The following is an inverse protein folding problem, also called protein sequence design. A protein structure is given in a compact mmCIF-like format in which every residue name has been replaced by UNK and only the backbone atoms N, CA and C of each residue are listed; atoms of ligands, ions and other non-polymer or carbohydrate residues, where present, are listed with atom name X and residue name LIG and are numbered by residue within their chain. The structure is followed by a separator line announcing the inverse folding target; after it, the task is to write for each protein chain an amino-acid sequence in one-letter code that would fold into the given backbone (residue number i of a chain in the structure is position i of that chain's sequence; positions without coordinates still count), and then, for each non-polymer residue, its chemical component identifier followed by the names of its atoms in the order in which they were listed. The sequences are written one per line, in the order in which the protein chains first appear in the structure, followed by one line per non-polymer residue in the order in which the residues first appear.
data_IF_736798902520
#
_entry.id   IF_736798902520
#
_cell.length_a   1.000
_cell.length_b   1.000
_cell.length_c   1.000
_cell.angle_alpha   90.00
_cell.angle_beta   90.00
_cell.angle_gamma   90.00
#
_symmetry.space_group_name_H-M   'P 1'
#
loop_
_entity.id
_entity.type
_entity.pdbx_description
1 polymer ?
#
# COMPACT_ATOMS: atom_id res chain seq x y z
N UNK A 1 16.13 2.03 6.69
CA UNK A 1 14.86 1.27 5.94
C UNK A 1 14.38 -0.01 5.97
N UNK A 2 13.40 -0.32 6.13
CA UNK A 2 12.48 -1.47 6.68
C UNK A 2 12.23 -2.43 5.17
N UNK A 3 11.97 -1.88 4.19
CA UNK A 3 11.62 -1.96 3.05
C UNK A 3 12.58 -1.45 1.98
N UNK A 4 13.03 -2.63 0.91
CA UNK A 4 13.50 -1.81 -0.47
C UNK A 4 12.44 -1.72 -1.33
N UNK A 5 12.34 -1.32 -2.76
CA UNK A 5 11.30 -1.00 -3.38
C UNK A 5 11.34 -2.89 -4.14
N UNK A 6 12.70 -3.15 -4.17
CA UNK A 6 11.86 -5.07 -4.56
C UNK A 6 12.08 -5.54 -4.07
N UNK A 7 12.05 -5.54 -2.34
CA UNK A 7 11.27 -6.16 -1.91
C UNK A 7 9.74 -6.05 -1.98
N UNK A 8 8.79 -5.26 -2.43
CA UNK A 8 8.11 -4.43 -2.46
C UNK A 8 7.39 -5.34 -3.48
N UNK A 9 7.96 -4.70 -4.30
CA UNK A 9 7.25 -5.56 -6.02
C UNK A 9 7.53 -7.26 -5.88
N UNK A 10 8.81 -7.92 -5.16
CA UNK A 10 8.79 -9.15 -5.22
C UNK A 10 7.41 -9.82 -4.10
N UNK A 11 7.42 -9.03 -2.95
CA UNK A 11 6.33 -9.69 -2.40
C UNK A 11 5.00 -9.28 -3.00
N UNK A 12 4.17 -8.66 -3.49
CA UNK A 12 3.22 -7.74 -4.10
C UNK A 12 2.61 -8.41 -5.59
N UNK A 13 3.79 -9.04 -5.79
CA UNK A 13 3.84 -9.00 -7.28
C UNK A 13 3.36 -7.47 -8.44
N UNK A 14 3.25 -7.13 -7.82
CA UNK A 14 2.76 -5.45 -8.28
C UNK A 14 3.81 -4.78 -9.07
N UNK A 15 3.22 -3.78 -9.70
CA UNK A 15 3.75 -3.16 -10.79
C UNK A 15 4.36 -1.54 -10.29
N UNK A 16 5.05 -0.99 -10.55
CA UNK A 16 5.82 -0.11 -9.89
C UNK A 16 5.22 0.95 -11.09
N UNK A 17 4.95 2.23 -11.20
CA UNK A 17 4.41 3.15 -12.02
C UNK A 17 5.09 4.43 -11.28
N UNK A 18 5.37 5.30 -12.01
CA UNK A 18 6.29 6.52 -11.63
C UNK A 18 7.71 6.83 -11.27
N UNK A 19 8.19 7.84 -10.07
CA UNK A 19 9.23 7.73 -9.93
C UNK A 19 9.79 6.48 -8.92
N UNK A 20 10.91 6.47 -8.91
CA UNK A 20 11.79 5.38 -8.47
C UNK A 20 11.87 5.36 -7.00
N UNK A 21 11.57 5.11 -6.01
CA UNK A 21 12.14 5.30 -5.04
C UNK A 21 13.21 4.15 -4.23
N UNK A 22 13.88 4.75 -2.90
CA UNK A 22 14.53 3.21 -2.79
C UNK A 22 14.35 2.39 -1.59
N UNK A 23 12.95 2.86 -1.50
CA UNK A 23 12.30 2.36 -0.53
C UNK A 23 11.54 2.91 0.56
N UNK A 24 11.03 1.90 1.72
CA UNK A 24 10.56 2.92 2.84
C UNK A 24 10.56 2.48 4.14
N UNK A 25 10.14 3.48 5.13
CA UNK A 25 10.42 3.23 6.51
C UNK A 25 9.05 1.98 7.00
N UNK A 26 8.49 2.06 6.79
CA UNK A 26 6.98 1.68 7.57
C UNK A 26 5.95 1.45 6.18
N UNK A 27 5.04 0.91 6.52
CA UNK A 27 3.76 0.57 5.68
C UNK A 27 2.30 0.96 7.25
N UNK A 28 1.02 1.81 6.11
CA UNK A 28 0.11 2.37 7.12
C UNK A 28 -0.79 2.21 6.18
N UNK A 29 -1.99 1.95 6.46
CA UNK A 29 -3.31 1.73 5.70
C UNK A 29 -4.27 3.04 6.24
N UNK A 30 -3.55 4.03 6.79
CA UNK A 30 -4.60 5.44 7.71
C UNK A 30 -3.62 6.52 7.44
N UNK A 31 -4.14 7.21 6.55
CA UNK A 31 -3.61 8.45 5.82
C UNK A 31 -3.12 9.31 7.18
N UNK A 32 -3.77 9.28 8.51
CA UNK A 32 -4.02 9.98 9.49
C UNK A 32 -2.47 9.58 10.40
N UNK A 33 -2.13 8.39 10.73
CA UNK A 33 -0.99 7.81 11.55
C UNK A 33 0.38 7.47 10.66
N UNK A 34 -0.18 8.07 9.05
CA UNK A 34 0.88 7.57 8.15
C UNK A 34 2.24 8.78 8.99
N UNK A 35 3.36 8.28 8.67
CA UNK A 35 5.18 9.20 8.80
C UNK A 35 5.29 9.14 7.41
N UNK A 36 6.26 10.73 7.74
CA UNK A 36 7.18 10.90 6.21
C UNK A 36 7.90 9.41 5.59
N UNK A 37 7.96 9.27 4.67
CA UNK A 37 8.62 8.10 4.07
C UNK A 37 8.41 6.93 4.01
N UNK A 38 6.51 6.63 4.99
CA UNK A 38 6.10 5.13 4.27
C UNK A 38 5.62 4.53 3.34
N UNK A 39 5.05 3.32 2.86
CA UNK A 39 4.05 2.93 2.17
C UNK A 39 2.76 3.28 2.88
N UNK A 40 2.09 4.06 2.01
CA UNK A 40 0.49 3.97 2.16
C UNK A 40 -0.26 3.04 1.44
N UNK A 41 -0.91 2.27 1.99
CA UNK A 41 -1.98 0.88 1.53
C UNK A 41 -3.51 1.61 1.37
N UNK A 42 -4.17 2.18 0.14
CA UNK A 42 -5.41 2.17 0.36
C UNK A 42 -6.20 1.35 -0.18
N UNK A 43 -6.15 0.83 1.06
CA UNK A 43 -7.52 -0.34 1.16
C UNK A 43 -8.91 0.38 0.85
N UNK A 44 -9.66 -0.95 0.12
CA UNK A 44 -10.91 -0.76 -0.32
C UNK A 44 -12.09 -0.53 0.84
N UNK A 45 -13.23 0.14 0.80
CA UNK A 45 -14.15 0.26 1.83
C UNK A 45 -14.58 -1.26 2.02
N UNK A 46 -15.01 -1.78 0.81
CA UNK A 46 -15.30 -2.81 0.56
C UNK A 46 -14.41 -4.25 0.36
N UNK A 47 -14.09 -4.90 1.80
CA UNK A 47 -12.81 -5.42 1.31
C UNK A 47 -13.48 -7.20 1.05
N UNK A 48 -14.43 -6.95 0.23
CA UNK A 48 -14.68 -8.11 -0.66
C UNK A 48 -15.21 -9.60 0.23
N UNK A 49 -15.80 -10.45 -0.45
CA UNK A 49 -16.84 -11.51 0.00
C UNK A 49 -16.31 -12.46 0.95
N UNK A 50 -14.76 -12.28 0.96
CA UNK A 50 -13.71 -13.23 1.59
C UNK A 50 -13.78 -12.67 3.60
N UNK A 51 -14.26 -11.33 3.48
CA UNK A 51 -14.38 -10.90 4.60
C UNK A 51 -15.58 -10.82 4.95
N UNK A 52 -16.82 -12.14 6.05
CA UNK A 52 -18.08 -11.09 6.47
C UNK A 52 -17.96 -10.35 7.55
N UNK A 53 -18.12 -9.41 7.10
CA UNK A 53 -18.41 -7.87 8.04
C UNK A 53 -19.72 -7.35 7.97
N UNK A 54 -20.04 -6.81 8.97
CA UNK A 54 -21.14 -6.38 9.61
C UNK A 54 -20.42 -4.63 9.33
N UNK A 55 -19.16 -4.37 8.96
CA UNK A 55 -18.42 -3.13 8.80
C UNK A 55 -17.85 -3.21 7.69
N UNK A 56 -19.05 -2.78 6.66
CA UNK A 56 -18.50 -2.15 5.49
C UNK A 56 -18.43 -0.87 5.96
N UNK A 57 -17.00 -0.40 5.35
CA UNK A 57 -17.01 1.42 5.49
C UNK A 57 -17.41 1.98 3.82
N UNK A 58 -17.96 2.66 4.22
CA UNK A 58 -18.37 3.72 2.54
C UNK A 58 -16.87 4.74 1.75
N UNK A 59 -15.84 4.51 3.15
CA UNK A 59 -14.86 5.37 2.86
C UNK A 59 -13.55 4.69 1.93
N UNK A 60 -13.29 4.51 0.84
CA UNK A 60 -12.39 4.14 -0.34
C UNK A 60 -11.17 4.92 0.23
N UNK A 61 -9.87 4.18 0.25
CA UNK A 61 -8.40 4.48 0.86
C UNK A 61 -7.79 5.07 -0.45
N UNK A 62 -8.35 4.57 -1.56
CA UNK A 62 -7.97 5.60 -2.45
C UNK A 62 -8.43 7.13 -3.06
N UNK A 63 -9.40 7.54 -2.16
CA UNK A 63 -9.51 8.46 -2.07
C UNK A 63 -8.39 9.59 -1.09
N UNK A 64 -7.53 8.87 -0.52
CA UNK A 64 -6.83 9.39 0.30
C UNK A 64 -5.39 9.68 0.10
N UNK A 65 -5.33 9.65 -1.21
CA UNK A 65 -3.44 9.21 -1.81
C UNK A 65 -3.03 10.78 -1.73
N UNK A 66 -3.97 11.81 -2.23
CA UNK A 66 -3.37 13.05 -1.61
C UNK A 66 -3.50 13.73 -0.54
N UNK A 67 -3.56 13.18 0.77
CA UNK A 67 -3.81 13.30 2.03
C UNK A 67 -2.41 12.52 2.54
N UNK A 68 -1.83 11.26 2.03
CA UNK A 68 -1.16 10.59 1.92
C UNK A 68 0.20 11.33 1.61
N UNK A 69 0.47 11.73 0.37
CA UNK A 69 1.03 12.56 -0.12
C UNK A 69 1.47 13.79 0.70
N UNK A 70 0.40 14.13 0.81
CA UNK A 70 0.79 15.71 1.98
C UNK A 70 1.58 15.22 3.61
N UNK A 71 1.26 14.25 3.73
CA UNK A 71 1.52 13.67 5.48
C UNK A 71 3.29 13.03 4.52
N UNK A 72 3.80 13.21 3.37
CA UNK A 72 4.84 12.82 2.93
C UNK A 72 4.82 10.88 2.93
N UNK A 73 4.42 10.66 2.00
CA UNK A 73 4.18 8.79 2.05
C UNK A 73 5.30 8.63 0.95
N UNK A 74 6.38 7.73 0.83
CA UNK A 74 7.20 7.52 -0.15
C UNK A 74 6.88 6.74 -1.07
N UNK A 75 5.28 6.16 -1.17
CA UNK A 75 4.61 5.13 -2.38
C UNK A 75 3.48 4.89 -1.52
N UNK A 76 2.56 4.81 -2.73
CA UNK A 76 0.89 4.31 -2.33
C UNK A 76 0.97 3.24 -3.17
N UNK A 77 0.56 1.91 -2.35
CA UNK A 77 -0.02 0.83 -2.83
C UNK A 77 -1.46 0.89 -3.15
N UNK A 78 -2.16 0.50 -4.60
CA UNK A 78 -3.35 0.83 -5.20
C UNK A 78 -3.80 -0.53 -6.04
N UNK A 79 -4.95 -0.89 -6.12
CA UNK A 79 -5.77 -2.00 -6.74
C UNK A 79 -5.53 -1.24 -8.77
N UNK A 80 -5.89 -0.11 -8.69
CA UNK A 80 -6.87 0.39 -9.81
C UNK A 80 -5.73 1.54 -10.43
N UNK A 81 -5.51 1.95 -11.82
CA UNK A 81 -4.89 3.47 -12.10
C UNK A 81 -5.22 3.96 -11.46
N UNK A 82 -4.57 5.22 -10.96
CA UNK A 82 -4.72 6.32 -10.19
C UNK A 82 -3.66 7.60 -11.58
N UNK A 83 -4.48 8.44 -12.54
CA UNK A 83 -3.88 8.90 -13.06
C UNK A 83 -4.18 10.11 -12.10
N UNK A 84 -2.87 11.20 -12.57
CA UNK A 84 -2.87 12.82 -12.04
C UNK A 84 -2.59 12.36 -10.22
N UNK A 85 -2.02 11.32 -9.94
CA UNK A 85 -1.65 11.36 -8.39
C UNK A 85 0.09 11.55 -8.57
N UNK A 86 0.23 12.63 -7.99
CA UNK A 86 1.94 13.04 -7.82
C UNK A 86 2.84 12.28 -6.83
N UNK A 87 2.44 10.67 -6.66
CA UNK A 87 3.10 10.12 -5.49
C UNK A 87 3.35 8.88 -6.64
N UNK A 88 4.92 7.69 -6.61
CA UNK A 88 4.78 6.60 -6.71
C UNK A 88 3.55 5.92 -6.45
N UNK A 89 3.48 4.97 -7.41
CA UNK A 89 2.37 3.87 -7.28
C UNK A 89 2.43 2.86 -7.41
N UNK A 90 2.33 1.68 -6.81
CA UNK A 90 2.53 0.19 -6.90
C UNK A 90 1.35 -0.28 -6.75
N UNK A 91 1.25 -0.52 -8.00
CA UNK A 91 -0.23 -0.91 -8.59
C UNK A 91 -0.11 -2.93 -8.69
N UNK A 92 -1.19 -3.34 -7.78
CA UNK A 92 -1.65 -4.59 -7.58
C UNK A 92 -3.09 -5.32 -7.70
N UNK A 93 -2.90 -6.51 -8.22
CA UNK A 93 -4.11 -6.89 -8.45
C UNK A 93 -5.59 -6.32 -7.30
N UNK A 94 -4.83 -6.45 -6.43
CA UNK A 94 -5.51 -6.50 -4.88
C UNK A 94 -5.55 -5.77 -3.54
N UNK A 95 -5.38 -4.79 -3.32
CA UNK A 95 -4.46 -3.85 -2.55
C UNK A 95 -4.63 -4.50 -0.71
N UNK A 96 -5.72 -5.35 -0.30
CA UNK A 96 -5.94 -6.36 0.73
C UNK A 96 -4.71 -8.07 0.46
N UNK A 97 -4.74 -8.43 -0.64
CA UNK A 97 -3.69 -9.50 -0.90
C UNK A 97 -2.69 -9.13 -1.23
N UNK A 98 -1.74 -7.68 -1.25
CA UNK A 98 -1.18 -6.98 -1.67
C UNK A 98 -0.30 -6.77 0.16
N UNK A 99 -1.47 -6.35 0.81
CA UNK A 99 -1.24 -6.65 2.85
C UNK A 99 -0.60 -7.20 2.94
N UNK A 100 -1.71 -8.66 2.46
CA UNK A 100 -1.19 -9.82 3.18
C UNK A 100 -0.20 -10.94 2.83
N UNK A 101 -0.17 -10.27 1.57
CA UNK A 101 1.52 -10.72 1.01
C UNK A 101 2.75 -10.35 1.62
N UNK A 102 2.78 -9.28 1.79
CA UNK A 102 3.69 -7.86 2.64
C UNK A 102 4.02 -8.99 3.66
N UNK A 103 2.77 -9.12 4.30
CA UNK A 103 2.97 -9.82 6.11
C UNK A 103 3.77 -11.37 5.87
N UNK A 104 3.04 -12.05 4.56
CA UNK A 104 3.56 -13.02 4.26
C UNK A 104 4.86 -13.04 4.57
N UNK A 105 5.89 -12.71 3.40
CA UNK A 105 7.19 -12.13 3.10
C UNK A 105 7.75 -11.67 4.38
N UNK A 106 7.42 -10.88 5.19
CA UNK A 106 8.54 -10.57 6.06
C UNK A 106 8.31 -11.63 7.15
N UNK A 107 7.20 -12.32 7.12
CA UNK A 107 7.27 -13.47 8.19
C UNK A 107 8.11 -14.81 7.48
N UNK A 108 8.62 -14.99 6.74
CA UNK A 108 9.49 -16.01 5.67
C UNK A 108 10.66 -15.67 5.89
N UNK A 109 10.91 -14.11 6.43
CA UNK A 109 12.49 -13.81 6.38
C UNK A 109 12.79 -13.63 7.75
N UNK A 110 12.13 -13.90 8.93
CA UNK A 110 11.90 -13.49 10.11
C UNK A 110 12.17 -14.87 10.68
N UNK A 111 11.42 -15.82 10.17
CA UNK A 111 11.60 -17.27 10.39
C UNK A 111 13.07 -18.34 10.17
N UNK A 112 13.78 -17.56 9.39
CA UNK A 112 14.99 -18.24 8.56
C UNK A 112 16.25 -18.50 9.22
#
# INVERSE_FOLDING_TARGET
MLWSVDELAAATSGELSGHTIAGCFGISIDSRTLSAGDLFIALRGDPGPRFRTSSRSDRDGHDFLSAARNAGAALAMVDREMPGVDLPILRVADTLDGLWALGRYRRQKLGG
#
